data_IF_133009919596
#
_entry.id   IF_133009919596
#
_cell.length_a   1.000
_cell.length_b   1.000
_cell.length_c   1.000
_cell.angle_alpha   90.00
_cell.angle_beta   90.00
_cell.angle_gamma   90.00
#
_symmetry.space_group_name_H-M   'P 1'
#
loop_
_entity.id
_entity.type
_entity.pdbx_description
1 polymer ?
#
# COMPACT_ATOMS: atom_id res chain seq x y z
N UNK A 1 -36.29 43.73 -8.03
CA UNK A 1 -35.78 42.28 -7.63
C UNK A 1 -35.15 41.63 -8.38
N UNK A 2 -33.71 42.13 -8.91
CA UNK A 2 -33.11 42.01 -10.33
C UNK A 2 -31.04 41.60 -9.78
N UNK A 3 -30.84 42.30 -8.49
CA UNK A 3 -29.76 42.88 -8.41
C UNK A 3 -29.01 41.86 -7.00
N UNK A 4 -29.72 40.84 -6.76
CA UNK A 4 -28.75 39.83 -5.46
C UNK A 4 -28.63 38.79 -6.46
N UNK A 5 -29.55 38.22 -7.10
CA UNK A 5 -29.15 36.91 -8.24
C UNK A 5 -28.04 36.68 -8.67
N UNK A 6 -27.04 37.38 -8.96
CA UNK A 6 -25.44 37.00 -8.88
C UNK A 6 -24.76 36.81 -7.96
N UNK A 7 -25.27 37.29 -6.65
CA UNK A 7 -23.94 36.93 -5.77
C UNK A 7 -24.47 35.60 -5.20
N UNK A 8 -26.04 34.88 -5.03
CA UNK A 8 -26.38 33.81 -4.92
C UNK A 8 -25.97 32.44 -5.99
N UNK A 9 -25.82 33.13 -6.91
CA UNK A 9 -25.27 32.31 -8.16
C UNK A 9 -23.51 32.22 -8.60
N UNK A 10 -22.87 33.09 -7.32
CA UNK A 10 -21.10 33.31 -7.22
C UNK A 10 -21.08 32.16 -6.05
N UNK A 11 -22.15 32.42 -4.47
CA UNK A 11 -21.87 31.38 -3.75
C UNK A 11 -22.11 29.74 -4.05
N UNK A 12 -23.28 29.17 -5.51
CA UNK A 12 -23.39 28.32 -5.47
C UNK A 12 -22.00 27.58 -6.43
N UNK A 13 -21.58 28.30 -7.11
CA UNK A 13 -20.58 27.92 -8.08
C UNK A 13 -19.42 27.68 -7.27
N UNK A 14 -19.04 28.28 -6.15
CA UNK A 14 -17.62 28.15 -5.55
C UNK A 14 -17.87 26.66 -4.18
N UNK A 15 -19.18 26.28 -3.92
CA UNK A 15 -20.00 25.39 -3.30
C UNK A 15 -19.54 23.92 -3.77
N UNK A 16 -19.95 24.57 -5.50
CA UNK A 16 -19.72 23.11 -6.66
C UNK A 16 -18.21 22.94 -7.36
N UNK A 17 -17.52 23.83 -6.62
CA UNK A 17 -16.54 23.89 -7.42
C UNK A 17 -15.56 22.72 -6.00
N UNK A 18 -15.73 23.14 -4.92
CA UNK A 18 -15.27 22.76 -3.94
C UNK A 18 -15.12 21.05 -3.53
N UNK A 19 -16.83 21.14 -3.58
CA UNK A 19 -17.39 19.64 -3.80
C UNK A 19 -17.03 18.71 -5.15
N UNK A 20 -16.15 19.13 -6.10
CA UNK A 20 -15.96 18.36 -6.95
C UNK A 20 -14.65 18.52 -6.94
N UNK A 21 -13.48 19.13 -6.48
CA UNK A 21 -12.67 18.90 -6.29
C UNK A 21 -11.90 17.86 -5.13
N UNK A 22 -12.71 17.85 -4.02
CA UNK A 22 -12.46 17.12 -2.88
C UNK A 22 -11.80 15.49 -3.15
N UNK A 23 -11.95 15.39 -4.03
CA UNK A 23 -11.73 13.87 -4.50
C UNK A 23 -10.04 13.73 -5.45
N UNK A 24 -9.42 14.48 -5.11
CA UNK A 24 -7.93 14.41 -4.96
C UNK A 24 -7.38 13.65 -4.07
N UNK A 25 -6.93 12.59 -4.25
CA UNK A 25 -5.88 11.96 -3.53
C UNK A 25 -4.77 13.04 -3.31
N UNK A 26 -4.29 12.84 -2.12
CA UNK A 26 -2.94 13.56 -1.85
C UNK A 26 -1.80 12.79 -2.51
N UNK A 27 -1.18 13.20 -3.64
CA UNK A 27 0.16 12.35 -4.04
C UNK A 27 1.20 12.16 -3.11
N UNK A 28 1.22 12.66 -1.68
CA UNK A 28 2.14 12.39 -1.18
C UNK A 28 1.79 11.09 0.08
N UNK A 29 0.58 10.83 0.13
CA UNK A 29 -0.45 9.20 0.53
C UNK A 29 -0.06 8.00 -0.19
N UNK A 30 -0.23 8.63 -1.59
CA UNK A 30 0.15 7.39 -2.45
C UNK A 30 1.69 6.69 -2.49
N UNK A 31 2.25 7.73 -2.49
CA UNK A 31 4.18 7.62 -2.28
C UNK A 31 4.26 6.66 -1.16
N UNK A 32 3.59 6.83 -0.09
CA UNK A 32 3.64 6.24 1.13
C UNK A 32 3.10 4.87 1.01
N UNK A 33 2.17 4.27 0.56
CA UNK A 33 1.53 3.23 -0.04
C UNK A 33 2.93 2.42 -0.92
N UNK A 34 3.52 3.12 -1.63
CA UNK A 34 4.09 2.25 -2.96
C UNK A 34 5.42 1.86 -2.34
N UNK A 35 6.07 3.03 -1.56
CA UNK A 35 6.99 2.93 -0.93
C UNK A 35 7.24 1.78 -0.01
N UNK A 36 6.29 1.83 0.80
CA UNK A 36 5.99 0.46 1.84
C UNK A 36 5.72 -0.80 1.46
N UNK A 37 4.71 -0.68 0.32
CA UNK A 37 4.70 -2.13 -0.22
C UNK A 37 6.29 -2.15 -0.98
N UNK A 38 6.61 -1.43 -1.75
CA UNK A 38 7.89 -2.16 -2.51
C UNK A 38 9.15 -2.21 -1.61
N UNK A 39 9.00 -1.70 -0.41
CA UNK A 39 9.90 -1.88 0.63
C UNK A 39 10.35 -3.59 1.63
N UNK A 40 8.66 -3.80 1.53
CA UNK A 40 8.30 -5.22 2.16
C UNK A 40 8.61 -6.06 1.26
N UNK A 41 8.21 -5.92 -0.37
CA UNK A 41 8.22 -7.00 -0.92
C UNK A 41 9.87 -7.28 -1.60
N UNK A 42 10.87 -6.18 -1.25
CA UNK A 42 12.13 -6.40 -1.13
C UNK A 42 12.66 -6.95 -0.58
N UNK A 43 11.77 -6.60 1.00
CA UNK A 43 12.84 -7.20 2.00
C UNK A 43 12.50 -8.72 2.05
N UNK A 44 11.33 -9.09 1.85
CA UNK A 44 10.69 -10.72 1.94
C UNK A 44 11.10 -11.60 0.58
N UNK A 45 11.59 -10.59 -0.35
CA UNK A 45 12.46 -11.77 -1.16
C UNK A 45 13.84 -11.71 -1.45
N UNK A 46 14.49 -10.91 -0.41
CA UNK A 46 15.91 -11.25 -0.14
C UNK A 46 15.95 -11.90 1.12
N UNK A 47 15.05 -11.83 1.33
CA UNK A 47 15.20 -13.28 2.24
C UNK A 47 14.69 -14.66 2.47
N UNK A 48 13.89 -14.94 1.08
CA UNK A 48 13.49 -15.77 0.98
C UNK A 48 14.87 -16.36 -0.10
N UNK A 49 15.15 -15.74 -1.05
CA UNK A 49 16.58 -15.87 -1.63
C UNK A 49 17.74 -16.13 -0.50
N UNK A 50 17.84 -16.22 0.63
CA UNK A 50 18.77 -15.65 1.49
C UNK A 50 20.13 -14.82 1.07
N UNK A 51 19.63 -14.13 0.37
CA UNK A 51 20.33 -12.49 0.52
C UNK A 51 20.34 -11.78 1.70
N UNK A 52 19.41 -11.92 2.81
CA UNK A 52 19.88 -11.46 4.13
C UNK A 52 19.49 -12.65 5.01
N UNK A 53 19.78 -12.69 6.34
CA UNK A 53 19.51 -13.59 6.99
C UNK A 53 17.91 -13.33 7.68
N UNK A 54 16.95 -14.33 7.98
CA UNK A 54 16.09 -14.13 8.68
C UNK A 54 15.76 -12.98 9.52
N UNK A 55 16.54 -13.09 10.84
CA UNK A 55 16.56 -12.10 11.98
C UNK A 55 17.02 -10.99 11.20
N UNK A 56 17.38 -10.57 10.48
CA UNK A 56 17.66 -9.16 9.28
C UNK A 56 16.70 -8.61 8.85
N UNK A 57 15.79 -9.68 8.20
CA UNK A 57 14.33 -9.19 7.68
C UNK A 57 13.63 -9.04 8.54
N UNK A 58 13.68 -9.76 9.97
CA UNK A 58 12.68 -9.72 11.40
C UNK A 58 12.92 -8.27 11.09
N UNK A 59 13.85 -7.84 12.18
CA UNK A 59 14.21 -5.69 12.21
C UNK A 59 14.02 -5.12 10.96
N UNK A 60 14.04 -5.23 10.01
CA UNK A 60 13.60 -4.31 8.57
C UNK A 60 12.34 -4.38 8.76
N UNK A 61 11.72 -5.51 8.55
CA UNK A 61 10.11 -5.98 8.48
C UNK A 61 9.03 -4.59 9.96
N UNK A 62 9.71 -4.81 11.14
CA UNK A 62 9.58 -4.54 12.03
C UNK A 62 9.55 -2.86 12.20
N UNK A 63 10.73 -2.41 11.26
CA UNK A 63 10.24 -0.45 10.83
C UNK A 63 8.99 -0.40 9.81
N UNK A 64 8.81 -1.10 9.36
CA UNK A 64 7.64 -0.66 8.21
C UNK A 64 6.72 -1.08 8.97
N UNK A 65 6.18 -2.64 9.35
CA UNK A 65 4.96 -3.41 9.29
C UNK A 65 5.15 -3.09 11.23
N UNK A 66 3.06 -3.73 11.41
CA UNK A 66 3.24 -3.05 13.05
C UNK A 66 2.03 -4.61 12.70
N UNK A 67 1.63 -4.69 14.01
CA UNK A 67 0.37 -6.17 14.29
C UNK A 67 -0.85 -5.54 13.68
N UNK A 68 -1.50 -6.83 12.80
CA UNK A 68 -1.08 -8.18 13.28
C UNK A 68 -0.02 -8.56 12.01
N UNK A 69 0.02 -8.07 10.48
CA UNK A 69 0.96 -8.41 9.56
C UNK A 69 2.46 -9.02 10.15
N UNK A 70 2.74 -8.13 10.75
CA UNK A 70 4.30 -8.54 11.35
C UNK A 70 4.94 -10.08 12.00
N UNK A 71 3.33 -10.27 12.63
CA UNK A 71 3.82 -11.44 13.42
C UNK A 71 3.43 -12.99 12.51
N UNK A 72 2.35 -12.59 10.85
CA UNK A 72 2.15 -13.20 10.15
C UNK A 72 3.56 -13.52 9.24
N UNK A 73 4.14 -12.37 8.88
CA UNK A 73 5.33 -12.40 8.35
C UNK A 73 6.37 -12.97 8.37
N UNK A 74 6.86 -12.57 10.02
CA UNK A 74 7.60 -13.18 10.64
C UNK A 74 7.74 -14.77 10.87
N UNK A 75 6.43 -15.64 10.89
CA UNK A 75 5.73 -16.79 11.13
C UNK A 75 6.05 -17.38 9.45
N UNK A 76 5.82 -16.89 8.81
CA UNK A 76 6.07 -17.21 7.02
C UNK A 76 8.10 -17.57 6.69
N UNK A 77 8.47 -15.71 7.03
CA UNK A 77 9.72 -15.93 7.28
C UNK A 77 10.83 -17.20 8.30
N UNK A 78 10.11 -17.56 9.36
CA UNK A 78 11.23 -18.42 10.04
C UNK A 78 10.25 -19.99 9.47
N UNK A 79 8.70 -20.19 9.11
CA UNK A 79 8.47 -21.47 8.40
C UNK A 79 9.20 -22.18 7.50
N UNK A 80 9.85 -20.68 6.52
CA UNK A 80 10.43 -21.08 5.38
C UNK A 80 11.40 -22.05 5.03
N UNK A 81 10.91 -23.01 4.23
CA UNK A 81 12.38 -23.93 3.79
C UNK A 81 12.32 -23.69 2.59
N UNK A 82 13.16 -23.22 2.11
CA UNK A 82 13.83 -23.02 0.69
C UNK A 82 13.65 -23.67 -0.73
N UNK A 83 12.01 -23.47 -1.10
CA UNK A 83 11.06 -24.11 -2.00
C UNK A 83 10.46 -23.44 -2.48
N UNK A 84 10.71 -22.85 -3.90
CA UNK A 84 9.56 -22.40 -5.12
C UNK A 84 9.01 -21.49 -4.67
N UNK A 85 10.14 -19.94 -4.45
CA UNK A 85 9.23 -18.87 -4.88
C UNK A 85 9.52 -18.49 -6.21
N UNK A 86 8.73 -17.80 -6.74
CA UNK A 86 8.65 -16.82 -8.00
C UNK A 86 9.65 -15.51 -7.66
N UNK A 87 10.58 -15.11 -8.59
CA UNK A 87 11.33 -13.54 -8.04
C UNK A 87 10.13 -13.06 -8.53
N UNK A 88 10.06 -12.02 -7.39
CA UNK A 88 8.73 -10.64 -8.25
C UNK A 88 10.28 -10.02 -8.67
N UNK A 89 10.06 -9.76 -10.26
CA UNK A 89 10.96 -8.85 -11.08
C UNK A 89 10.63 -7.29 -10.40
N UNK A 90 9.12 -6.65 -10.46
CA UNK A 90 8.46 -5.58 -10.66
C UNK A 90 7.93 -5.47 -9.86
N UNK A 91 7.30 -4.80 -8.82
CA UNK A 91 6.19 -4.36 -8.04
C UNK A 91 5.79 -3.14 -9.41
N UNK A 92 4.34 -2.92 -9.74
CA UNK A 92 3.87 -1.72 -10.38
C UNK A 92 2.58 -1.77 -9.71
N UNK A 93 2.47 -0.41 -8.59
CA UNK A 93 0.82 -0.27 -8.45
C UNK A 93 0.25 0.39 -9.67
N UNK A 94 -0.69 0.11 -10.20
CA UNK A 94 -1.26 0.89 -11.04
C UNK A 94 -3.11 1.73 -10.74
N UNK A 95 -3.00 1.75 -9.25
CA UNK A 95 -4.16 2.02 -8.72
C UNK A 95 -3.88 2.00 -7.63
N UNK A 96 -4.24 3.10 -6.67
CA UNK A 96 -4.28 3.60 -5.46
C UNK A 96 -5.30 3.72 -4.56
N UNK A 97 -6.70 3.55 -4.01
CA UNK A 97 -8.10 4.08 -4.22
C UNK A 97 -8.39 3.98 -2.04
N UNK A 98 -8.48 5.74 -1.63
CA UNK A 98 -8.73 5.48 -0.27
C UNK A 98 -9.94 5.49 0.14
N UNK A 99 -9.92 4.05 0.54
CA UNK A 99 -11.52 3.92 1.13
C UNK A 99 -11.71 4.53 2.31
N UNK A 100 -10.73 4.83 3.17
CA UNK A 100 -10.97 4.74 5.12
C UNK A 100 -9.97 5.77 5.54
N UNK A 101 -10.61 6.95 5.87
CA UNK A 101 -9.05 7.69 6.80
C UNK A 101 -9.47 8.04 8.37
N UNK A 102 -9.13 7.68 8.94
CA UNK A 102 -9.54 7.43 10.17
C UNK A 102 -8.44 7.89 11.32
N UNK A 103 -8.27 8.37 12.56
CA UNK A 103 -7.19 9.19 13.01
C UNK A 103 -6.03 8.43 13.31
N UNK A 104 -5.83 7.18 13.61
CA UNK A 104 -5.01 6.26 13.48
C UNK A 104 -4.73 5.53 12.29
N UNK A 105 -5.80 5.13 11.28
CA UNK A 105 -5.91 3.89 10.23
C UNK A 105 -5.54 4.46 8.86
N UNK A 106 -5.19 4.58 7.73
CA UNK A 106 -5.50 4.21 6.76
C UNK A 106 -6.10 3.27 5.74
N UNK A 107 -7.04 2.90 5.09
CA UNK A 107 -7.24 1.87 4.02
C UNK A 107 -7.35 2.28 2.94
N UNK A 108 -6.89 1.87 2.36
CA UNK A 108 -6.57 1.81 1.00
C UNK A 108 -6.86 0.64 -0.05
N UNK A 109 -7.75 0.28 -1.05
CA UNK A 109 -7.70 -0.41 -2.31
C UNK A 109 -6.77 -0.65 -3.07
N UNK A 110 -5.52 -1.39 -3.54
CA UNK A 110 -4.75 -1.23 -4.15
C UNK A 110 -4.51 -2.06 -5.44
N UNK A 111 -4.49 -1.68 -6.52
CA UNK A 111 -4.02 -2.32 -7.61
C UNK A 111 -2.71 -2.71 -7.78
N UNK A 112 -2.47 -3.94 -8.18
CA UNK A 112 -0.37 -4.06 -8.31
C UNK A 112 -0.33 -5.33 -9.81
N UNK A 113 0.32 -4.91 -10.44
CA UNK A 113 0.50 -5.62 -11.35
C UNK A 113 2.21 -6.03 -10.70
N UNK A 114 2.26 -7.14 -10.74
CA UNK A 114 3.34 -8.29 -10.80
C UNK A 114 4.04 -8.47 -11.95
N UNK A 115 5.30 -8.62 -12.17
CA UNK A 115 6.40 -8.91 -12.43
C UNK A 115 6.97 -10.07 -12.36
N UNK A 116 7.14 -11.27 -12.51
CA UNK A 116 6.74 -12.64 -12.14
C UNK A 116 8.04 -13.28 -13.10
N UNK A 117 9.05 -14.25 -12.39
CA UNK A 117 10.21 -15.35 -12.94
C UNK A 117 9.60 -16.15 -12.24
N UNK A 118 9.25 -17.02 -13.02
CA UNK A 118 9.26 -18.50 -12.43
C UNK A 118 10.73 -19.04 -12.98
N UNK A 119 10.09 -20.55 -12.84
CA UNK A 119 11.19 -21.62 -13.09
C UNK A 119 10.81 -22.13 -14.50
N UNK A 120 9.81 -21.74 -15.73
CA UNK A 120 10.12 -21.71 -17.44
C UNK A 120 9.94 -20.51 -17.99
N UNK A 121 9.55 -19.21 -17.26
CA UNK A 121 9.26 -18.43 -17.91
C UNK A 121 8.87 -17.28 -17.16
N UNK A 122 8.98 -15.86 -17.49
CA UNK A 122 8.82 -14.27 -16.83
C UNK A 122 6.92 -14.47 -17.29
N UNK A 123 6.46 -14.17 -16.03
CA UNK A 123 4.56 -13.94 -16.44
C UNK A 123 4.44 -12.58 -15.49
N UNK A 124 3.29 -12.07 -16.00
CA UNK A 124 2.48 -11.15 -15.36
C UNK A 124 1.38 -11.39 -14.38
N UNK A 125 1.11 -11.07 -12.98
CA UNK A 125 0.30 -11.40 -12.48
C UNK A 125 -0.39 -9.98 -12.12
N UNK A 126 -1.90 -9.96 -12.06
CA UNK A 126 -2.39 -9.09 -11.53
C UNK A 126 -3.55 -9.21 -10.06
N UNK A 127 -3.54 -8.35 -9.42
CA UNK A 127 -3.72 -8.67 -8.06
C UNK A 127 -4.34 -7.08 -7.49
N UNK A 128 -5.58 -7.11 -7.02
CA UNK A 128 -6.17 -6.36 -6.30
C UNK A 128 -5.96 -6.74 -4.42
N UNK A 129 -5.99 -5.86 -3.70
CA UNK A 129 -5.58 -5.58 -2.16
C UNK A 129 -5.94 -4.57 -1.42
N UNK A 130 -6.61 -5.51 -0.01
CA UNK A 130 -6.95 -4.34 0.86
C UNK A 130 -5.22 -3.92 1.76
N UNK A 131 -5.53 -3.43 1.93
CA UNK A 131 -4.04 -2.26 2.18
C UNK A 131 -4.67 -1.47 3.78
N UNK A 132 -3.85 -1.78 4.83
CA UNK A 132 -4.24 -1.17 5.63
C UNK A 132 -2.74 -0.83 7.15
N UNK A 133 -2.79 0.74 6.83
CA UNK A 133 -2.08 1.32 7.38
C UNK A 133 -2.26 2.20 8.88
N UNK A 134 -1.69 1.98 10.28
CA UNK A 134 -1.68 2.01 11.06
C UNK A 134 -0.76 3.25 12.09
N UNK A 135 -1.37 3.90 12.88
CA UNK A 135 -0.34 5.32 13.08
C UNK A 135 0.56 4.75 14.22
N UNK A 136 1.90 4.42 14.46
CA UNK A 136 3.07 4.03 15.32
C UNK A 136 3.39 4.98 15.84
N UNK A 137 3.49 5.85 17.08
CA UNK A 137 4.18 6.97 17.07
C UNK A 137 5.16 7.88 16.42
N UNK A 138 3.82 8.18 15.83
CA UNK A 138 3.48 9.37 14.68
C UNK A 138 4.07 8.92 13.04
N UNK A 139 4.03 7.36 13.28
CA UNK A 139 4.52 6.96 11.54
C UNK A 139 3.87 6.13 11.41
N UNK A 140 2.97 6.22 10.23
CA UNK A 140 2.21 5.15 9.56
C UNK A 140 3.18 3.86 9.36
N UNK A 141 2.73 2.94 9.27
CA UNK A 141 3.51 1.14 9.45
C UNK A 141 2.16 0.17 8.83
N UNK A 142 2.53 -0.79 8.06
CA UNK A 142 1.38 -1.58 7.46
C UNK A 142 1.12 -2.15 8.50
N UNK A 143 -0.24 -2.40 8.59
CA UNK A 143 -0.99 -3.35 9.41
C UNK A 143 -1.85 -4.69 9.05
N UNK A 144 -2.12 -4.86 7.57
CA UNK A 144 -2.73 -5.72 6.71
C UNK A 144 -2.30 -5.22 5.34
N UNK A 145 -1.88 -6.60 4.65
CA UNK A 145 -1.73 -6.23 2.74
C UNK A 145 -2.45 -7.42 2.53
N UNK A 146 -3.74 -8.03 2.16
CA UNK A 146 -4.58 -9.03 1.93
C UNK A 146 -5.34 -8.89 0.32
N UNK A 147 -5.30 -10.15 -0.07
CA UNK A 147 -5.56 -9.73 -1.55
C UNK A 147 -7.51 -9.84 -1.52
N UNK A 148 -8.22 -9.61 -2.50
CA UNK A 148 -9.47 -9.17 -2.70
C UNK A 148 -10.14 -10.28 -3.27
#
# INVERSE_FOLDING_TARGET
>A
MKKYYHLLTFGAIIVIIISVFSGFSNPVEENIVENILEQRTSIMQKAFYNQITKEKAEGELEKIETYPIITEDIKQLRQWENTQIDVVKKMSITNVKLEKNLLEYMTYRVDILWEMSGLSEDYFMEGEYHVVFKKNNNQYKLSCFDPI
#
